data_IF_760406106531
#
_entry.id   IF_760406106531
#
_cell.length_a   1.000
_cell.length_b   1.000
_cell.length_c   1.000
_cell.angle_alpha   90.00
_cell.angle_beta   90.00
_cell.angle_gamma   90.00
#
_symmetry.space_group_name_H-M   'P 1'
#
loop_
_entity.id
_entity.type
_entity.pdbx_description
1 polymer ?
#
# COMPACT_ATOMS: atom_id res chain seq x y z
N UNK A 1 21.50 -28.02 3.53
CA UNK A 1 20.57 -27.39 4.74
C UNK A 1 21.50 -26.02 5.17
N UNK A 2 20.30 -25.45 5.44
CA UNK A 2 20.32 -23.87 5.60
C UNK A 2 20.53 -23.71 6.75
N UNK A 3 21.20 -22.79 7.93
CA UNK A 3 21.29 -22.29 8.99
C UNK A 3 20.16 -21.49 9.45
N UNK A 4 19.34 -20.87 8.34
CA UNK A 4 18.38 -20.12 8.70
C UNK A 4 17.63 -20.67 7.59
N UNK A 5 16.57 -21.26 7.79
CA UNK A 5 15.40 -21.60 6.87
C UNK A 5 14.83 -20.18 6.35
N UNK A 6 13.94 -20.28 5.54
CA UNK A 6 13.00 -19.52 5.33
C UNK A 6 11.72 -19.60 6.20
N UNK A 7 11.07 -18.51 7.13
CA UNK A 7 9.94 -18.29 7.27
C UNK A 7 8.94 -18.65 6.90
N UNK A 8 7.96 -19.49 6.76
CA UNK A 8 6.76 -19.88 6.18
C UNK A 8 5.53 -18.55 7.07
N UNK A 9 5.14 -17.47 6.39
CA UNK A 9 4.76 -16.75 7.02
C UNK A 9 3.25 -17.22 6.62
N UNK A 10 2.40 -17.75 7.23
CA UNK A 10 0.88 -18.04 7.38
C UNK A 10 -0.02 -17.15 7.84
N UNK A 11 -0.85 -17.20 7.70
CA UNK A 11 -2.01 -16.07 7.62
C UNK A 11 -1.54 -15.05 7.53
N UNK A 12 -0.73 -14.19 6.47
CA UNK A 12 -0.18 -13.65 5.85
C UNK A 12 -2.21 -12.65 5.42
N UNK A 13 -2.40 -11.53 5.24
CA UNK A 13 -3.56 -10.76 5.21
C UNK A 13 -3.84 -11.56 3.97
N UNK A 14 -3.63 -11.61 2.60
CA UNK A 14 -4.02 -12.52 1.62
C UNK A 14 -4.39 -13.81 1.76
N UNK A 15 -3.50 -14.66 2.38
CA UNK A 15 -4.01 -16.11 2.76
C UNK A 15 -5.18 -16.22 3.88
N UNK A 16 -5.11 -14.80 4.43
CA UNK A 16 -6.34 -15.14 5.72
C UNK A 16 -7.52 -14.19 5.33
N UNK A 17 -7.71 -13.88 4.38
CA UNK A 17 -8.44 -13.18 3.59
C UNK A 17 -9.30 -14.80 2.32
N UNK A 18 -8.42 -15.31 1.93
CA UNK A 18 -8.94 -16.39 1.44
C UNK A 18 -9.40 -17.63 2.11
N UNK A 19 -8.93 -18.04 3.65
CA UNK A 19 -9.23 -18.64 4.11
C UNK A 19 -10.76 -18.23 4.77
N UNK A 20 -11.14 -16.83 5.04
CA UNK A 20 -12.74 -16.22 5.26
C UNK A 20 -13.12 -16.65 4.13
N UNK A 21 -12.60 -16.84 2.84
CA UNK A 21 -13.96 -17.13 1.34
C UNK A 21 -13.70 -15.72 1.16
N UNK A 22 -13.08 -14.75 1.25
CA UNK A 22 -13.51 -13.72 0.90
C UNK A 22 -12.33 -13.27 -0.76
N UNK A 23 -13.33 -12.36 -1.43
CA UNK A 23 -12.42 -11.83 -3.03
C UNK A 23 -11.32 -10.85 -2.27
N UNK A 24 -10.78 -10.84 -3.48
CA UNK A 24 -9.95 -9.57 -3.11
C UNK A 24 -8.98 -9.23 -4.54
N UNK A 25 -8.66 -7.86 -4.17
CA UNK A 25 -7.60 -7.26 -5.74
C UNK A 25 -6.57 -6.59 -5.21
N UNK A 26 -5.63 -7.13 -6.03
CA UNK A 26 -3.81 -6.57 -5.48
C UNK A 26 -3.80 -5.79 -7.19
N UNK A 27 -3.22 -4.16 -6.96
CA UNK A 27 -3.16 -3.77 -8.21
C UNK A 27 -1.59 -2.67 -8.35
N UNK A 28 -0.86 -2.85 -9.45
CA UNK A 28 0.27 -2.06 -8.87
C UNK A 28 0.66 -2.03 -10.59
N UNK A 29 1.50 -0.48 -11.11
CA UNK A 29 2.12 -0.96 -12.20
C UNK A 29 3.64 -1.88 -12.01
N UNK A 30 4.02 -2.14 -13.09
CA UNK A 30 5.04 -2.85 -13.47
C UNK A 30 6.46 -2.62 -12.35
N UNK A 31 6.66 -1.66 -12.19
CA UNK A 31 7.86 -1.83 -11.24
C UNK A 31 7.61 -2.11 -9.73
N UNK A 32 6.38 -2.11 -8.90
CA UNK A 32 5.41 -2.45 -7.87
C UNK A 32 4.79 -3.40 -7.75
N UNK A 33 4.70 -4.56 -9.14
CA UNK A 33 3.52 -5.71 -9.17
C UNK A 33 4.30 -6.91 -8.46
N UNK A 34 5.90 -7.03 -8.04
CA UNK A 34 5.97 -8.10 -7.02
C UNK A 34 5.99 -7.44 -5.71
N UNK A 35 5.50 -6.27 -4.91
CA UNK A 35 5.42 -5.78 -3.72
C UNK A 35 3.98 -5.91 -3.21
N UNK A 36 3.18 -5.84 -4.49
CA UNK A 36 1.94 -6.37 -4.20
C UNK A 36 1.16 -7.58 -4.34
N UNK A 37 2.27 -8.31 -4.75
CA UNK A 37 2.45 -10.16 -4.74
C UNK A 37 2.79 -10.44 -4.21
N UNK A 38 4.37 -11.09 -4.39
CA UNK A 38 5.65 -11.89 -4.12
C UNK A 38 5.61 -11.21 -2.63
N UNK A 39 6.10 -9.98 -2.42
CA UNK A 39 6.27 -9.59 -0.90
C UNK A 39 4.76 -9.55 -0.09
N UNK A 40 3.64 -8.76 -0.44
CA UNK A 40 2.71 -8.85 -0.10
C UNK A 40 2.03 -9.83 0.81
N UNK A 41 2.15 -11.07 -0.35
CA UNK A 41 1.82 -12.49 0.17
C UNK A 41 2.38 -13.24 0.76
N UNK A 42 3.98 -12.66 1.55
CA UNK A 42 4.52 -12.97 3.03
C UNK A 42 5.88 -13.94 1.95
N UNK A 43 6.34 -13.50 0.92
CA UNK A 43 7.77 -13.74 0.07
C UNK A 43 7.54 -14.87 0.12
N UNK A 44 6.02 -15.30 -1.18
CA UNK A 44 6.02 -16.40 -1.92
C UNK A 44 5.15 -15.86 -3.41
N UNK A 45 6.20 -16.93 -3.78
CA UNK A 45 4.88 -17.02 -5.35
C UNK A 45 4.04 -17.84 -5.16
N UNK A 46 2.99 -16.99 -4.52
CA UNK A 46 1.36 -18.15 -4.75
C UNK A 46 0.34 -17.07 -4.91
N UNK A 47 -0.17 -16.91 -5.79
CA UNK A 47 -1.93 -16.00 -5.90
C UNK A 47 -2.86 -16.94 -5.13
N UNK A 48 -3.51 -16.60 -3.95
CA UNK A 48 -4.30 -17.26 -3.25
C UNK A 48 -5.59 -17.34 -3.71
N UNK A 49 -6.31 -17.99 -3.38
CA UNK A 49 -7.82 -18.30 -3.62
C UNK A 49 -8.53 -16.73 -3.34
N UNK A 50 -9.55 -16.47 -4.83
CA UNK A 50 -10.33 -15.47 -4.90
C UNK A 50 -9.06 -14.34 -4.82
N UNK A 51 -8.16 -14.33 -4.71
CA UNK A 51 -7.07 -13.32 -5.06
C UNK A 51 -7.06 -12.81 -6.39
N UNK A 52 -7.86 -11.09 -6.96
CA UNK A 52 -6.87 -11.45 -8.47
C UNK A 52 -6.09 -10.26 -8.32
N UNK A 53 -5.64 -10.44 -9.82
CA UNK A 53 -4.21 -9.37 -9.86
C UNK A 53 -4.31 -8.55 -10.90
N UNK A 54 -3.91 -6.83 -11.07
CA UNK A 54 -3.36 -6.08 -11.96
C UNK A 54 -2.43 -5.48 -12.36
N UNK A 55 -1.87 -5.70 -13.26
CA UNK A 55 -0.58 -5.20 -13.51
C UNK A 55 -0.61 -3.99 -14.85
N UNK A 56 -0.71 -2.75 -14.51
CA UNK A 56 -0.59 -2.04 -15.31
C UNK A 56 1.19 -1.64 -15.67
N UNK A 57 1.00 -1.25 -16.79
CA UNK A 57 2.59 -1.22 -17.58
C UNK A 57 3.04 0.17 -17.29
N UNK A 58 4.19 0.02 -16.35
CA UNK A 58 4.78 1.38 -16.40
C UNK A 58 5.32 1.97 -17.48
N UNK A 59 5.75 3.20 -17.28
CA UNK A 59 6.16 3.98 -18.80
C UNK A 59 7.43 3.66 -19.11
N UNK A 60 7.82 3.65 -20.45
CA UNK A 60 9.05 2.82 -21.20
C UNK A 60 10.26 4.36 -21.28
N UNK A 61 10.28 4.79 -20.40
CA UNK A 61 11.42 5.78 -19.72
C UNK A 61 12.71 5.38 -19.41
N UNK A 62 13.41 6.32 -19.98
CA UNK A 62 15.39 5.56 -19.62
C UNK A 62 15.27 5.78 -17.63
N UNK A 63 14.79 6.86 -17.39
CA UNK A 63 14.48 7.17 -16.09
C UNK A 63 13.19 7.97 -15.52
N UNK A 64 12.90 8.15 -14.37
CA UNK A 64 10.95 8.58 -14.50
C UNK A 64 11.04 9.62 -13.84
N UNK A 65 12.43 10.48 -13.59
CA UNK A 65 11.88 11.75 -13.75
C UNK A 65 11.67 12.15 -15.01
N UNK A 66 11.60 11.97 -16.18
CA UNK A 66 11.17 11.89 -17.31
C UNK A 66 9.77 11.94 -17.74
N UNK A 67 9.22 11.31 -16.33
CA UNK A 67 7.63 10.78 -16.70
C UNK A 67 7.11 10.76 -15.43
N UNK A 68 7.20 11.85 -14.49
CA UNK A 68 7.10 11.32 -12.86
C UNK A 68 5.52 11.30 -12.23
N UNK A 69 4.63 11.37 -13.81
CA UNK A 69 3.10 10.92 -13.39
C UNK A 69 3.34 9.72 -12.95
N UNK A 70 4.39 8.51 -13.66
CA UNK A 70 4.43 7.43 -13.95
C UNK A 70 3.00 7.15 -14.60
N UNK A 71 2.28 5.47 -14.18
CA UNK A 71 1.17 4.75 -14.28
C UNK A 71 0.33 5.18 -13.37
N UNK A 72 0.38 6.65 -11.86
CA UNK A 72 -0.50 6.60 -11.37
C UNK A 72 -2.19 6.40 -11.52
N UNK A 73 -2.23 7.47 -12.84
CA UNK A 73 -4.08 7.21 -13.39
C UNK A 73 -4.23 6.19 -13.82
N UNK A 74 -3.84 5.59 -14.34
CA UNK A 74 -3.95 3.97 -14.93
C UNK A 74 -4.23 2.91 -13.72
N UNK A 75 -3.39 3.05 -12.84
CA UNK A 75 -3.54 2.56 -11.27
C UNK A 75 -4.90 2.89 -10.82
N UNK A 76 -4.89 4.18 -10.66
CA UNK A 76 -6.32 4.94 -10.23
C UNK A 76 -7.41 4.27 -10.97
N UNK A 77 -7.42 4.36 -11.99
CA UNK A 77 -8.62 4.04 -13.26
C UNK A 77 -9.05 2.44 -12.63
N UNK A 78 -7.91 1.30 -12.40
CA UNK A 78 -7.96 0.08 -11.90
C UNK A 78 -8.82 0.16 -10.62
N UNK A 79 -8.24 0.84 -9.80
CA UNK A 79 -9.04 0.75 -8.85
C UNK A 79 -10.03 1.16 -8.44
N UNK A 80 -10.74 2.11 -9.32
CA UNK A 80 -12.00 2.97 -9.57
C UNK A 80 -13.11 1.55 -10.11
N UNK A 81 -12.75 1.27 -10.70
CA UNK A 81 -13.26 -0.08 -11.64
C UNK A 81 -13.89 -1.08 -10.55
N UNK A 82 -12.93 -1.28 -9.78
CA UNK A 82 -12.70 -2.66 -9.18
C UNK A 82 -14.12 -1.88 -7.91
N UNK A 83 -13.78 -0.88 -7.14
CA UNK A 83 -14.61 -0.58 -6.38
C UNK A 83 -16.12 -0.01 -6.47
N UNK A 84 -16.35 0.63 -7.91
CA UNK A 84 -17.34 0.52 -8.72
C UNK A 84 -18.29 -0.78 -8.71
N UNK A 85 -17.70 -2.10 -9.09
CA UNK A 85 -18.00 -3.30 -9.34
C UNK A 85 -18.38 -4.04 -8.07
N UNK A 86 -17.76 -2.93 -6.78
CA UNK A 86 -17.88 -4.16 -5.53
C UNK A 86 -18.18 -5.25 -5.47
N UNK A 87 -16.91 -5.92 -5.95
CA UNK A 87 -16.78 -7.19 -6.39
C UNK A 87 -15.95 -7.76 -5.24
N UNK A 88 -14.78 -7.05 -4.53
CA UNK A 88 -14.07 -7.41 -3.58
C UNK A 88 -14.28 -6.58 -2.01
N UNK A 89 -14.33 -7.46 -1.34
CA UNK A 89 -14.75 -6.36 -0.09
C UNK A 89 -13.17 -5.87 0.05
N UNK A 90 -11.66 -6.40 0.01
CA UNK A 90 -10.82 -5.85 0.47
C UNK A 90 -10.29 -5.34 -1.19
N UNK A 91 -9.88 -4.02 -1.36
CA UNK A 91 -8.82 -3.92 -2.80
C UNK A 91 -7.54 -3.07 -1.99
N UNK A 92 -7.02 -3.08 -2.94
CA UNK A 92 -5.19 -2.75 -2.67
C UNK A 92 -4.35 -1.84 -3.77
N UNK A 93 -3.37 -1.47 -3.48
CA UNK A 93 -2.64 -1.36 -4.84
C UNK A 93 -1.62 0.06 -4.26
N UNK A 94 -0.66 -0.08 -4.87
CA UNK A 94 0.44 0.04 -4.68
C UNK A 94 0.68 1.38 -5.72
N UNK A 95 0.98 2.95 -4.99
CA UNK A 95 1.70 4.15 -6.30
C UNK A 95 3.08 4.17 -6.34
N UNK A 96 3.75 4.13 -7.15
CA UNK A 96 4.96 3.43 -7.41
C UNK A 96 5.51 5.49 -7.40
N UNK A 97 5.29 6.38 -8.36
CA UNK A 97 5.89 7.72 -8.27
C UNK A 97 6.67 8.05 -7.03
N UNK A 98 6.25 8.21 -5.54
CA UNK A 98 7.00 9.30 -4.96
C UNK A 98 8.46 8.01 -4.52
N UNK A 99 8.39 6.78 -5.00
CA UNK A 99 9.73 5.99 -4.52
C UNK A 99 10.35 5.93 -5.88
N UNK A 100 10.08 6.06 -6.73
CA UNK A 100 10.87 5.41 -7.96
C UNK A 100 11.34 6.71 -8.82
N UNK A 101 10.73 8.36 -8.87
CA UNK A 101 11.33 8.93 -8.77
C UNK A 101 11.88 9.99 -7.92
N UNK A 102 11.69 9.62 -6.55
CA UNK A 102 12.51 10.23 -5.43
C UNK A 102 14.34 9.39 -5.52
N UNK A 103 14.20 8.21 -5.97
CA UNK A 103 15.66 7.82 -6.57
C UNK A 103 16.16 8.77 -7.38
N UNK A 104 15.62 9.35 -8.34
CA UNK A 104 16.66 9.89 -9.40
C UNK A 104 16.99 11.20 -8.45
N UNK A 105 16.36 11.74 -7.46
CA UNK A 105 17.15 12.83 -6.58
C UNK A 105 16.18 14.36 -7.01
N UNK A 106 15.80 14.52 -8.32
CA UNK A 106 15.31 15.10 -9.09
C UNK A 106 13.96 15.93 -8.40
N UNK A 107 14.45 16.70 -7.66
CA UNK A 107 13.10 17.59 -6.56
C UNK A 107 12.04 17.89 -7.93
N UNK A 108 11.81 18.86 -8.97
CA UNK A 108 11.15 19.56 -8.92
C UNK A 108 10.49 18.51 -9.67
N UNK A 109 10.97 16.93 -10.21
CA UNK A 109 10.04 15.72 -10.72
C UNK A 109 9.35 15.05 -9.36
N UNK A 110 10.22 15.31 -8.35
CA UNK A 110 9.66 14.14 -7.01
C UNK A 110 8.29 15.21 -6.66
N UNK A 111 8.40 16.44 -6.57
CA UNK A 111 7.17 17.23 -6.34
C UNK A 111 5.93 16.73 -7.68
N UNK A 112 6.04 16.77 -8.58
CA UNK A 112 5.15 16.10 -9.56
C UNK A 112 4.61 14.78 -9.65
N UNK A 113 5.46 13.61 -9.13
CA UNK A 113 5.37 12.67 -8.77
C UNK A 113 4.21 12.37 -7.69
N UNK A 114 4.34 13.06 -6.75
CA UNK A 114 3.51 13.39 -5.57
C UNK A 114 2.19 14.08 -6.06
N UNK A 115 2.22 14.99 -6.34
CA UNK A 115 1.01 15.67 -6.88
C UNK A 115 0.28 14.92 -7.70
N UNK A 116 0.56 13.84 -8.67
CA UNK A 116 0.07 12.90 -9.47
C UNK A 116 -0.39 11.84 -8.38
N UNK A 117 0.04 11.24 -7.30
CA UNK A 117 -0.30 10.67 -6.32
C UNK A 117 -1.25 10.83 -5.58
N UNK A 118 -0.86 12.26 -5.24
CA UNK A 118 -2.48 12.65 -4.70
C UNK A 118 -3.70 13.33 -5.17
N UNK A 119 -3.87 13.23 -6.43
CA UNK A 119 -4.89 13.48 -7.78
C UNK A 119 -5.31 12.19 -7.78
N UNK A 120 -4.69 10.86 -7.81
CA UNK A 120 -4.73 9.21 -8.19
C UNK A 120 -5.53 9.22 -6.85
N UNK A 121 -5.44 9.06 -5.59
CA UNK A 121 -5.68 9.07 -4.02
C UNK A 121 -6.67 9.68 -4.07
N UNK A 122 -7.16 10.86 -4.62
CA UNK A 122 -8.39 11.68 -3.85
C UNK A 122 -9.56 11.23 -5.28
N UNK A 123 -8.91 10.59 -6.72
CA UNK A 123 -10.32 9.77 -7.17
C UNK A 123 -10.89 9.20 -6.80
N UNK A 124 -9.70 7.94 -5.78
CA UNK A 124 -10.15 6.54 -5.20
C UNK A 124 -10.94 7.26 -4.26
N UNK A 125 -10.32 8.22 -3.27
CA UNK A 125 -11.37 8.89 -2.07
C UNK A 125 -12.91 8.42 -2.56
N UNK A 126 -13.05 9.07 -3.88
CA UNK A 126 -14.35 9.90 -4.12
C UNK A 126 -15.59 8.03 -4.62
N UNK A 127 -14.65 7.61 -5.07
CA UNK A 127 -15.10 6.47 -5.60
C UNK A 127 -15.36 5.47 -4.10
N UNK A 128 -14.72 5.95 -2.91
CA UNK A 128 -14.67 4.74 -1.57
C UNK A 128 -15.98 5.23 -1.25
N UNK A 129 -16.15 6.29 -0.88
CA UNK A 129 -17.30 7.40 -0.22
C UNK A 129 -18.55 7.26 -1.11
N UNK A 130 -18.43 6.99 -2.38
CA UNK A 130 -19.69 6.14 -3.32
C UNK A 130 -20.28 5.30 -3.44
N UNK A 131 -19.29 4.16 -2.91
CA UNK A 131 -19.85 2.97 -2.41
C UNK A 131 -19.54 2.18 -1.29
N UNK A 132 -19.37 2.96 -0.36
CA UNK A 132 -19.70 2.70 1.08
C UNK A 132 -18.13 1.68 1.34
N UNK A 133 -16.97 2.07 1.34
CA UNK A 133 -15.57 1.49 1.05
C UNK A 133 -15.22 2.52 2.23
N UNK A 134 -14.16 2.04 3.05
CA UNK A 134 -13.33 2.75 4.16
C UNK A 134 -11.90 2.67 3.29
N UNK A 135 -11.16 3.97 3.16
CA UNK A 135 -9.88 4.45 2.81
C UNK A 135 -9.34 4.46 3.70
N UNK A 136 -8.20 3.46 3.36
CA UNK A 136 -7.02 3.92 4.63
C UNK A 136 -5.69 3.92 3.60
N UNK A 137 -5.23 4.83 4.11
CA UNK A 137 -3.85 5.36 3.44
C UNK A 137 -2.86 5.02 3.73
N UNK A 138 -1.30 4.58 3.11
CA UNK A 138 -0.53 4.12 4.62
C UNK A 138 0.80 4.26 3.16
N UNK A 139 2.46 4.15 3.46
CA UNK A 139 3.21 3.77 2.80
C UNK A 139 3.93 3.04 3.55
N UNK A 140 4.97 2.27 2.77
CA UNK A 140 5.58 1.00 2.66
C UNK A 140 7.13 1.45 3.48
N UNK A 141 7.87 2.83 2.58
CA UNK A 141 8.52 3.77 4.12
C UNK A 141 8.73 5.26 3.27
N UNK A 142 9.69 6.01 3.93
CA UNK A 142 9.73 7.47 2.97
C UNK A 142 10.67 7.26 2.28
N UNK A 143 10.65 8.41 1.09
CA UNK A 143 11.71 8.59 0.03
C UNK A 143 11.29 10.44 -0.25
N UNK A 144 10.66 10.60 -0.93
CA UNK A 144 10.27 12.11 -1.74
C UNK A 144 10.31 12.90 -0.50
N UNK A 145 9.79 12.45 0.42
CA UNK A 145 9.97 13.70 1.81
C UNK A 145 11.12 14.32 1.65
N UNK A 146 12.65 13.74 1.50
CA UNK A 146 13.79 13.90 1.77
C UNK A 146 14.81 14.00 0.26
N UNK A 147 14.62 15.20 -0.23
CA UNK A 147 15.46 15.14 -2.03
C UNK A 147 16.84 15.73 -1.81
N UNK A 148 17.18 16.44 -0.26
CA UNK A 148 18.06 16.82 -0.81
C UNK A 148 19.08 16.53 0.27
N UNK A 149 19.94 16.33 0.48
CA UNK A 149 20.99 16.40 1.52
C UNK A 149 21.91 17.75 2.16
N UNK A 150 22.32 17.47 3.36
CA UNK A 150 22.68 18.69 4.38
C UNK A 150 23.64 19.80 3.52
N UNK A 151 24.42 19.30 2.54
CA UNK A 151 25.07 19.98 1.75
C UNK A 151 24.22 20.60 0.67
N UNK A 152 23.14 20.26 0.15
CA UNK A 152 22.55 20.50 -0.82
C UNK A 152 22.52 19.40 -2.16
N UNK A 153 23.44 18.37 -1.82
CA UNK A 153 23.65 17.52 -3.07
C UNK A 153 22.15 16.83 -2.82
N UNK A 154 21.81 15.32 -4.39
CA UNK A 154 21.08 14.95 -4.23
C UNK A 154 20.94 13.59 -3.11
N UNK A 155 19.35 14.06 -2.29
CA UNK A 155 18.84 12.39 -1.71
C UNK A 155 18.86 11.60 -2.41
N UNK A 156 18.94 10.32 -2.95
CA UNK A 156 17.90 9.05 -3.61
C UNK A 156 18.43 7.99 -3.05
N UNK A 157 17.99 7.95 -1.40
CA UNK A 157 17.41 6.56 -0.61
C UNK A 157 16.53 7.05 0.28
N UNK A 158 15.94 5.75 0.55
CA UNK A 158 14.83 5.66 1.46
C UNK A 158 15.56 6.49 2.66
N UNK A 159 14.16 6.79 3.30
CA UNK A 159 14.36 7.25 4.95
C UNK A 159 14.15 6.46 6.11
N UNK A 160 14.51 7.19 7.32
CA UNK A 160 13.51 6.42 8.56
C UNK A 160 12.71 6.91 8.93
N UNK A 161 11.86 8.03 8.07
CA UNK A 161 11.01 8.66 8.70
C UNK A 161 9.59 7.90 9.15
N UNK A 162 8.96 8.30 9.42
CA UNK A 162 7.58 7.70 10.07
C UNK A 162 6.69 8.05 8.63
N UNK A 163 5.79 6.96 8.61
CA UNK A 163 4.62 6.54 7.34
C UNK A 163 3.65 7.50 7.81
N UNK A 164 2.74 7.63 7.14
CA UNK A 164 1.06 8.27 7.62
C UNK A 164 0.36 6.83 7.75
N UNK A 165 -0.91 6.90 8.59
CA UNK A 165 -1.94 5.93 8.44
C UNK A 165 -2.98 6.10 8.80
N UNK A 166 -4.11 6.40 7.35
CA UNK A 166 -4.74 7.41 7.48
C UNK A 166 -6.69 6.16 7.52
N UNK A 167 -7.72 6.64 7.78
CA UNK A 167 -8.71 6.35 8.20
C UNK A 167 -9.93 7.26 7.68
N UNK A 168 -10.48 6.95 6.57
CA UNK A 168 -11.71 7.68 6.17
C UNK A 168 -12.97 7.73 6.61
N UNK A 169 -13.12 6.78 7.88
CA UNK A 169 -14.55 6.67 8.62
C UNK A 169 -14.20 7.15 9.56
N UNK A 170 -15.84 7.68 10.01
CA UNK A 170 -16.14 8.44 11.27
C UNK A 170 -16.37 7.16 12.39
N UNK A 171 -16.64 6.01 11.88
CA UNK A 171 -16.41 5.42 13.10
C UNK A 171 -15.55 4.51 13.89
N UNK A 172 -14.65 5.05 13.65
CA UNK A 172 -13.72 4.61 14.06
C UNK A 172 -12.38 5.76 15.04
N UNK A 173 -11.57 5.67 15.77
CA UNK A 173 -10.84 6.36 15.95
C UNK A 173 -9.43 5.66 16.22
N UNK A 174 -8.42 6.35 15.78
CA UNK A 174 -6.91 5.92 16.26
C UNK A 174 -6.46 5.83 18.00
N UNK A 175 -6.13 4.84 18.17
CA UNK A 175 -5.68 4.24 19.95
C UNK A 175 -4.21 4.31 19.72
N UNK A 176 -3.07 4.45 20.90
CA UNK A 176 -2.41 4.31 20.90
C UNK A 176 -1.91 2.82 21.27
N UNK A 177 -0.38 2.40 20.80
CA UNK A 177 -0.28 1.09 21.39
C UNK A 177 0.35 1.07 23.26
N UNK A 178 -0.31 0.05 24.11
CA UNK A 178 0.35 0.69 25.16
C UNK A 178 2.09 0.37 25.49
N UNK A 179 2.29 -0.98 25.02
CA UNK A 179 4.35 -1.41 25.06
C UNK A 179 5.23 -0.56 24.14
N UNK A 180 4.54 -0.58 22.83
CA UNK A 180 5.85 0.47 21.60
C UNK A 180 4.74 1.48 20.86
N UNK A 181 5.40 1.46 19.93
CA UNK A 181 5.46 2.46 18.68
C UNK A 181 4.61 1.87 18.16
N UNK A 182 3.22 2.00 17.06
CA UNK A 182 2.89 1.91 15.87
C UNK A 182 3.76 1.38 14.75
N UNK A 183 3.55 0.55 14.01
CA UNK A 183 4.44 -0.01 12.81
C UNK A 183 4.00 -0.45 11.95
N UNK A 184 4.18 -0.72 10.97
CA UNK A 184 3.63 -1.46 9.67
C UNK A 184 2.68 -2.91 10.28
N UNK A 185 3.17 -3.17 11.04
CA UNK A 185 2.73 -5.03 11.46
C UNK A 185 1.04 -4.58 11.80
N UNK A 186 1.03 -3.55 12.45
CA UNK A 186 -0.54 -2.89 13.11
C UNK A 186 -0.87 -2.75 11.59
N UNK A 187 -0.93 -3.03 10.44
CA UNK A 187 -1.89 -2.34 9.76
C UNK A 187 -2.98 -3.14 9.34
N UNK A 188 -2.45 -4.49 8.39
CA UNK A 188 -3.56 -5.57 8.61
C UNK A 188 -4.55 -5.62 9.77
N UNK A 189 -3.96 -6.72 11.10
CA UNK A 189 -4.74 -6.25 11.86
C UNK A 189 -6.12 -5.15 11.99
N UNK A 190 -4.95 -3.81 11.88
CA UNK A 190 -6.60 -2.72 11.32
C UNK A 190 -7.54 -3.14 10.81
N UNK A 191 -7.04 -3.03 9.25
CA UNK A 191 -7.88 -3.71 8.05
C UNK A 191 -8.87 -4.94 8.88
N UNK A 192 -8.33 -6.29 9.29
CA UNK A 192 -8.80 -6.97 9.36
C UNK A 192 -10.26 -6.35 10.88
N UNK A 193 -9.65 -5.66 11.97
CA UNK A 193 -10.82 -5.59 12.96
C UNK A 193 -12.08 -4.15 11.95
N UNK A 194 -12.04 -3.39 10.93
CA UNK A 194 -12.51 -2.64 10.68
C UNK A 194 -13.40 -3.15 9.40
N UNK A 195 -12.66 -4.41 8.72
CA UNK A 195 -13.75 -5.67 8.06
C UNK A 195 -14.45 -6.04 9.18
N UNK A 196 -14.39 -6.03 10.25
CA UNK A 196 -15.39 -6.79 11.27
C UNK A 196 -15.04 -8.42 11.18
N UNK A 197 -13.63 -8.52 10.94
CA UNK A 197 -13.23 -10.33 10.86
C UNK A 197 -12.11 -10.60 12.29
N UNK A 198 -12.01 -11.78 12.42
CA UNK A 198 -11.21 -12.21 12.99
C UNK A 198 -9.75 -12.12 13.19
N UNK A 199 -8.55 -11.46 13.72
CA UNK A 199 -7.52 -11.53 13.24
C UNK A 199 -6.77 -12.89 13.87
N UNK A 200 -5.80 -13.07 12.88
CA UNK A 200 -5.07 -15.06 13.14
C UNK A 200 -4.45 -15.04 14.41
N UNK A 201 -3.78 -15.67 14.99
CA UNK A 201 -3.00 -15.61 16.14
C UNK A 201 -1.15 -15.85 16.04
N UNK A 202 -1.13 -15.83 14.13
CA UNK A 202 0.23 -15.78 13.71
C UNK A 202 0.34 -14.06 13.45
N UNK A 203 -0.58 -13.15 13.67
CA UNK A 203 -0.70 -11.74 13.51
C UNK A 203 -0.28 -10.96 14.83
N UNK A 204 1.21 -10.80 15.18
CA UNK A 204 1.62 -10.04 16.39
C UNK A 204 1.35 -8.55 16.22
N UNK A 205 1.03 -8.13 15.21
CA UNK A 205 0.48 -6.64 15.61
C UNK A 205 -1.05 -6.47 16.15
N UNK A 206 -1.23 -5.22 16.29
CA UNK A 206 -1.94 -4.89 17.10
C UNK A 206 -2.97 -4.07 16.49
N UNK A 207 -4.52 -3.65 16.07
CA UNK A 207 -5.54 -2.96 15.80
C UNK A 207 -5.07 -1.51 16.34
N UNK A 208 -4.60 -0.11 15.30
CA UNK A 208 -4.61 0.63 15.75
C UNK A 208 -5.49 1.39 15.73
N UNK A 209 -6.90 0.90 15.34
CA UNK A 209 -8.54 1.44 15.28
C UNK A 209 -9.10 0.74 16.67
N UNK A 210 -10.00 1.63 17.30
CA UNK A 210 -11.14 0.96 17.84
C UNK A 210 -12.28 1.83 17.56
N UNK A 211 -13.84 1.34 18.44
CA UNK A 211 -14.72 1.90 17.80
C UNK A 211 -15.36 2.96 18.31
N UNK A 212 -15.15 4.12 18.19
CA UNK A 212 -15.61 5.95 18.53
C UNK A 212 -16.48 5.38 19.43
#
# INVERSE_FOLDING_TARGET
>A
PTLFPPLSNKNVLAEWLAAQKLTQFHCAETEKYAHVTFFFNGGVEKQFDNEERCMVPSPKVATYDLMPEMSSAGVADKMVEQINSKKHPFVMCNFAPPDMVGHTGVYEAAVKACEATDAAIGRIFEACKANGYVLMVTADHGNAEKMKAPDGSKHTAHTCNRVPFTCSSNAFKFKKLADRAAALCDVAPSVLFVMGLPIPQEMSGASLLEKV
#
